data_IF_778677711758
#
_entry.id   IF_778677711758
#
_cell.length_a   1.000
_cell.length_b   1.000
_cell.length_c   1.000
_cell.angle_alpha   90.00
_cell.angle_beta   90.00
_cell.angle_gamma   90.00
#
_symmetry.space_group_name_H-M   'P 1'
#
loop_
_entity.id
_entity.type
_entity.pdbx_description
1 polymer ?
#
# COMPACT_ATOMS: atom_id res chain seq x y z
N UNK A 1 -1.33 0.40 9.06
CA UNK A 1 0.05 -0.51 9.15
C UNK A 1 1.20 -0.32 8.39
N UNK A 2 0.82 -0.57 6.81
CA UNK A 2 1.55 -1.00 5.97
C UNK A 2 2.82 0.26 5.65
N UNK A 3 2.02 1.45 5.68
CA UNK A 3 2.75 2.37 5.39
C UNK A 3 4.09 2.93 6.28
N UNK A 4 3.10 2.38 7.68
CA UNK A 4 4.19 2.84 9.16
C UNK A 4 5.25 2.13 9.09
N UNK A 5 5.04 0.74 8.59
CA UNK A 5 6.06 -0.40 8.70
C UNK A 5 7.27 -0.29 7.76
N UNK A 6 6.87 0.63 6.49
CA UNK A 6 7.76 0.77 5.67
C UNK A 6 8.73 2.19 5.80
N UNK A 7 7.61 3.30 6.58
CA UNK A 7 8.52 4.51 6.85
C UNK A 7 9.63 3.82 8.03
N UNK A 8 9.46 3.11 9.15
CA UNK A 8 10.21 2.47 10.05
C UNK A 8 11.48 1.72 8.88
N UNK A 9 11.02 0.88 8.38
CA UNK A 9 11.98 0.31 6.90
C UNK A 9 13.09 1.49 6.64
N UNK A 10 12.88 2.43 6.02
CA UNK A 10 13.42 3.50 5.02
C UNK A 10 14.27 3.92 6.17
N UNK A 11 14.04 4.25 6.91
CA UNK A 11 14.46 5.65 8.65
C UNK A 11 15.46 4.75 9.04
N UNK A 12 15.08 3.15 9.53
CA UNK A 12 16.38 2.40 10.56
C UNK A 12 17.29 2.06 9.60
N UNK A 13 17.13 1.64 8.42
CA UNK A 13 17.69 1.06 7.05
C UNK A 13 19.34 0.67 7.71
N UNK A 14 19.61 2.81 7.64
CA UNK A 14 21.13 2.19 7.63
C UNK A 14 22.12 2.45 8.84
N UNK A 15 21.10 2.09 9.53
CA UNK A 15 21.66 1.72 11.45
C UNK A 15 21.49 0.54 11.62
N UNK A 16 20.81 -0.24 10.36
CA UNK A 16 20.87 -2.00 11.11
C UNK A 16 21.73 -3.01 9.74
N UNK A 17 21.79 -2.11 8.13
CA UNK A 17 22.28 -2.71 7.82
C UNK A 17 24.32 -2.01 7.35
N UNK A 18 24.33 -0.49 7.97
CA UNK A 18 25.04 -0.01 7.67
C UNK A 18 25.28 0.47 6.17
N UNK A 19 24.27 0.44 5.41
CA UNK A 19 24.52 0.89 4.05
C UNK A 19 23.09 2.22 3.95
N UNK A 20 23.41 2.63 2.95
CA UNK A 20 22.00 3.81 2.56
C UNK A 20 21.58 2.92 1.27
N UNK A 21 20.12 3.50 1.43
CA UNK A 21 19.40 2.59 0.45
C UNK A 21 18.94 3.75 -0.60
N UNK A 22 19.25 3.33 -2.07
CA UNK A 22 18.99 3.79 -2.97
C UNK A 22 17.63 5.04 -3.14
N UNK A 23 17.23 6.30 -2.75
CA UNK A 23 16.67 7.06 -2.48
C UNK A 23 15.56 7.09 -3.81
N UNK A 24 16.16 7.12 -4.70
CA UNK A 24 15.29 7.04 -6.23
C UNK A 24 14.29 6.09 -5.91
N UNK A 25 14.44 4.74 -5.67
CA UNK A 25 14.20 3.42 -5.74
C UNK A 25 13.32 3.38 -4.60
N UNK A 26 13.40 3.69 -3.51
CA UNK A 26 12.33 4.11 -2.42
C UNK A 26 11.05 4.83 -2.84
N UNK A 27 11.32 5.94 -3.72
CA UNK A 27 10.53 6.49 -3.88
C UNK A 27 9.53 6.30 -4.72
N UNK A 28 10.11 5.74 -6.05
CA UNK A 28 9.33 4.86 -6.77
C UNK A 28 8.53 3.88 -5.98
N UNK A 29 9.12 3.07 -5.15
CA UNK A 29 8.85 2.04 -4.75
C UNK A 29 7.01 2.57 -3.45
N UNK A 30 7.53 3.92 -2.80
CA UNK A 30 6.45 4.88 -2.30
C UNK A 30 5.54 5.39 -3.17
N UNK A 31 5.83 5.54 -4.50
CA UNK A 31 4.80 6.04 -5.60
C UNK A 31 3.71 5.08 -5.95
N UNK A 32 4.29 3.90 -6.37
CA UNK A 32 3.70 2.70 -6.83
C UNK A 32 2.86 2.19 -5.84
N UNK A 33 3.24 2.03 -4.73
CA UNK A 33 2.14 1.45 -3.31
C UNK A 33 1.02 2.52 -3.46
N UNK A 34 1.28 3.35 -3.40
CA UNK A 34 0.38 4.53 -3.09
C UNK A 34 -0.91 4.73 -4.26
N UNK A 35 -0.23 4.47 -5.44
CA UNK A 35 -1.27 4.62 -6.74
C UNK A 35 -2.30 3.10 -6.46
N UNK A 36 -1.32 2.10 -6.59
CA UNK A 36 -1.91 0.35 -6.46
C UNK A 36 -2.58 0.32 -5.34
N UNK A 37 -2.82 0.79 -3.68
CA UNK A 37 -3.73 0.80 -3.44
C UNK A 37 -4.84 1.63 -3.04
N UNK A 38 -4.69 2.60 -4.27
CA UNK A 38 -5.84 3.65 -4.16
C UNK A 38 -6.68 2.95 -4.98
N UNK A 39 -6.00 2.47 -6.51
CA UNK A 39 -6.69 1.81 -7.66
C UNK A 39 -7.68 0.82 -7.04
N UNK A 40 -7.26 0.05 -5.89
CA UNK A 40 -7.77 -1.47 -5.39
C UNK A 40 -9.33 -0.90 -4.37
N UNK A 41 -8.92 -0.17 -3.54
CA UNK A 41 -9.54 0.35 -3.21
C UNK A 41 -10.61 1.14 -3.02
N UNK A 42 -10.20 1.79 -3.65
CA UNK A 42 -11.43 2.99 -3.97
C UNK A 42 -12.96 2.53 -4.91
N UNK A 43 -12.49 1.62 -5.80
CA UNK A 43 -13.74 1.03 -6.16
C UNK A 43 -14.60 -0.03 -5.50
N UNK A 44 -14.11 -0.30 -4.17
CA UNK A 44 -14.55 -1.15 -2.99
C UNK A 44 -15.52 -0.07 -2.44
N UNK A 45 -15.20 1.22 -2.62
CA UNK A 45 -16.60 1.85 -1.71
C UNK A 45 -17.60 2.83 -2.62
N UNK A 46 -17.39 2.24 -4.13
CA UNK A 46 -18.60 2.49 -4.90
C UNK A 46 -19.11 0.96 -4.68
N UNK A 47 -18.47 0.26 -4.82
CA UNK A 47 -19.22 -1.46 -4.48
C UNK A 47 -20.21 -1.85 -3.26
N UNK A 48 -19.40 -0.72 -2.21
CA UNK A 48 -20.17 -0.96 -0.77
C UNK A 48 -21.83 -0.24 -1.62
N UNK A 49 -21.27 1.35 -1.93
CA UNK A 49 -22.56 1.98 -1.97
C UNK A 49 -23.83 1.61 -2.94
N UNK A 50 -23.40 0.58 -3.58
CA UNK A 50 -24.10 -0.53 -4.55
C UNK A 50 -24.77 -1.62 -3.77
N UNK A 51 -24.76 -1.30 -2.48
CA UNK A 51 -25.33 -2.46 -1.50
C UNK A 51 -24.81 -3.92 -1.82
N UNK A 52 -23.13 -4.33 -2.13
CA UNK A 52 -22.76 -5.27 -2.02
C UNK A 52 -22.23 -6.34 -0.50
N UNK A 53 -23.14 -7.28 -0.18
CA UNK A 53 -22.53 -7.95 1.00
C UNK A 53 -21.02 -8.56 0.96
N UNK A 54 -20.49 -7.97 2.19
CA UNK A 54 -19.21 -8.51 2.30
C UNK A 54 -19.16 -10.14 2.41
N UNK A 55 -18.21 -10.63 1.78
CA UNK A 55 -17.37 -12.02 1.74
C UNK A 55 -18.57 -13.30 0.74
N UNK A 56 -19.28 -12.59 -0.01
CA UNK A 56 -20.30 -13.07 -1.16
C UNK A 56 -19.11 -13.43 -2.24
N UNK A 57 -19.25 -14.87 -2.80
CA UNK A 57 -18.37 -15.05 -4.16
C UNK A 57 -19.07 -15.03 -5.32
N UNK A 58 -20.69 -15.53 -5.11
CA UNK A 58 -21.40 -15.36 -6.22
C UNK A 58 -22.35 -13.82 -6.37
N UNK A 59 -22.52 -12.99 -7.43
CA UNK A 59 -23.68 -12.23 -7.59
C UNK A 59 -24.81 -12.87 -8.89
N UNK A 60 -25.03 -14.19 -8.52
CA UNK A 60 -25.77 -14.49 -9.16
C UNK A 60 -27.73 -14.20 -8.78
#
# INVERSE_FOLDING_TARGET
AFFGMFSGLYHWFPKMFGRYMNNTLGYIHFWVTIVGAYLIFWPMHYQGLAGMPRRYLDKS
#
